data_IF_122094033339
#
_entry.id   IF_122094033339
#
_cell.length_a   1.000
_cell.length_b   1.000
_cell.length_c   1.000
_cell.angle_alpha   90.00
_cell.angle_beta   90.00
_cell.angle_gamma   90.00
#
_symmetry.space_group_name_H-M   'P 1'
#
loop_
_entity.id
_entity.type
_entity.pdbx_description
1 polymer ?
#
# COMPACT_ATOMS: atom_id res chain seq x y z
N UNK A 1 -17.16 5.60 -15.70
CA UNK A 1 -18.43 5.58 -16.59
C UNK A 1 -20.09 5.58 -16.50
N UNK A 2 -20.00 4.98 -15.43
CA UNK A 2 -21.28 5.29 -14.71
C UNK A 2 -21.43 6.99 -14.52
N UNK A 3 -20.43 7.28 -13.46
CA UNK A 3 -20.06 8.74 -13.41
C UNK A 3 -20.74 9.71 -14.50
N UNK A 4 -19.90 9.55 -15.79
CA UNK A 4 -19.67 10.60 -17.10
C UNK A 4 -21.59 10.17 -17.17
N UNK A 5 -22.22 8.67 -17.32
CA UNK A 5 -23.65 8.63 -18.14
C UNK A 5 -24.63 9.47 -17.16
N UNK A 6 -24.48 9.36 -15.90
CA UNK A 6 -25.50 10.00 -14.62
C UNK A 6 -25.48 11.34 -14.62
N UNK A 7 -24.02 12.53 -14.88
CA UNK A 7 -23.44 13.20 -15.11
C UNK A 7 -24.45 14.06 -15.95
N UNK A 8 -24.74 13.40 -17.36
CA UNK A 8 -25.39 13.77 -18.52
C UNK A 8 -27.30 13.51 -17.77
N UNK A 9 -27.36 12.36 -17.06
CA UNK A 9 -28.07 12.20 -17.24
C UNK A 9 -29.52 13.61 -15.65
N UNK A 10 -28.44 14.01 -15.31
CA UNK A 10 -28.63 15.10 -14.41
C UNK A 10 -29.11 16.22 -14.95
N UNK A 11 -29.43 16.48 -16.30
CA UNK A 11 -29.96 17.72 -16.82
C UNK A 11 -31.59 17.00 -17.03
N UNK A 12 -32.17 15.42 -16.97
CA UNK A 12 -33.29 15.58 -17.23
C UNK A 12 -33.95 14.89 -15.98
N UNK A 13 -33.51 15.11 -14.72
CA UNK A 13 -34.29 15.40 -13.37
C UNK A 13 -34.74 13.67 -12.85
N UNK A 14 -33.73 12.87 -13.83
CA UNK A 14 -34.03 11.32 -12.90
C UNK A 14 -33.82 11.33 -12.05
N UNK A 15 -35.42 10.32 -10.90
CA UNK A 15 -35.34 10.01 -9.65
C UNK A 15 -33.74 9.18 -9.55
N UNK A 16 -32.55 9.80 -8.48
CA UNK A 16 -31.37 9.17 -8.18
C UNK A 16 -30.15 9.15 -9.01
N UNK A 17 -30.48 10.49 -9.95
CA UNK A 17 -29.43 10.38 -11.32
C UNK A 17 -28.46 11.37 -10.36
N UNK A 18 -28.28 12.08 -9.21
CA UNK A 18 -27.84 12.88 -8.66
C UNK A 18 -27.10 12.50 -7.36
N UNK A 19 -27.74 11.13 -7.06
CA UNK A 19 -26.61 9.88 -5.99
C UNK A 19 -25.51 10.07 -6.38
N UNK A 20 -24.83 9.66 -7.65
CA UNK A 20 -23.86 9.22 -8.29
C UNK A 20 -23.05 10.97 -8.44
N UNK A 21 -22.80 11.84 -8.10
CA UNK A 21 -22.40 12.99 -7.89
C UNK A 21 -21.94 12.88 -6.18
N UNK A 22 -22.62 12.23 -5.67
CA UNK A 22 -22.22 12.29 -3.74
C UNK A 22 -20.63 11.18 -3.93
N UNK A 23 -19.86 11.65 -3.18
CA UNK A 23 -18.56 10.51 -3.46
C UNK A 23 -18.64 9.41 -2.60
N UNK A 24 -19.06 9.55 -1.10
CA UNK A 24 -19.67 8.62 -0.81
C UNK A 24 -20.61 7.44 -0.77
N UNK A 25 -21.59 7.66 -2.21
CA UNK A 25 -22.61 6.77 -2.47
C UNK A 25 -21.34 6.01 -3.44
N UNK A 26 -20.66 6.99 -4.31
CA UNK A 26 -19.58 6.24 -5.44
C UNK A 26 -19.01 5.23 -4.76
N UNK A 27 -18.02 5.57 -3.60
CA UNK A 27 -17.30 5.14 -2.52
C UNK A 27 -17.95 3.49 -2.17
N UNK A 28 -19.51 3.62 -1.77
CA UNK A 28 -19.76 2.50 -1.30
C UNK A 28 -19.91 1.66 -2.41
N UNK A 29 -20.35 1.84 -3.66
CA UNK A 29 -20.78 1.14 -5.25
C UNK A 29 -19.65 0.77 -5.40
N UNK A 30 -18.95 1.31 -5.22
CA UNK A 30 -17.21 0.54 -5.31
C UNK A 30 -16.62 -0.38 -4.61
N UNK A 31 -16.87 -0.52 -3.27
CA UNK A 31 -16.88 -1.10 -2.41
C UNK A 31 -17.21 -2.57 -2.96
N UNK A 32 -18.80 -2.53 -2.49
CA UNK A 32 -19.46 -3.67 -3.21
C UNK A 32 -19.17 -4.32 -4.18
N UNK A 33 -19.30 -3.59 -5.30
CA UNK A 33 -18.74 -3.97 -6.25
C UNK A 33 -17.66 -4.90 -6.74
N UNK A 34 -16.57 -4.00 -6.34
CA UNK A 34 -15.18 -4.29 -5.96
C UNK A 34 -15.40 -5.78 -5.36
N UNK A 35 -15.88 -5.94 -4.09
CA UNK A 35 -16.23 -6.98 -3.45
C UNK A 35 -16.72 -8.24 -4.20
N UNK A 36 -17.86 -7.97 -4.87
CA UNK A 36 -18.50 -9.09 -5.73
C UNK A 36 -17.55 -9.51 -6.75
N UNK A 37 -16.99 -8.47 -7.63
CA UNK A 37 -16.21 -9.10 -8.31
C UNK A 37 -15.07 -10.15 -7.97
N UNK A 38 -14.50 -9.64 -6.48
CA UNK A 38 -13.05 -10.53 -6.17
C UNK A 38 -14.10 -12.08 -5.96
N UNK A 39 -15.32 -11.96 -5.31
CA UNK A 39 -15.85 -13.43 -4.90
C UNK A 39 -15.86 -14.07 -6.36
N UNK A 40 -16.67 -13.68 -7.11
CA UNK A 40 -17.79 -14.27 -8.14
C UNK A 40 -16.99 -14.38 -8.70
N UNK A 41 -16.39 -13.67 -9.65
CA UNK A 41 -15.71 -13.53 -10.74
C UNK A 41 -13.89 -14.33 -10.32
N UNK A 42 -13.28 -13.83 -9.03
CA UNK A 42 -12.48 -14.46 -8.37
C UNK A 42 -12.01 -16.45 -8.71
N UNK A 43 -13.45 -16.71 -8.29
CA UNK A 43 -13.78 -18.29 -8.29
C UNK A 43 -13.37 -18.50 -9.47
N UNK A 44 -14.09 -17.90 -10.88
CA UNK A 44 -13.62 -18.44 -12.26
C UNK A 44 -12.19 -18.26 -12.65
N UNK A 45 -11.44 -17.48 -11.99
CA UNK A 45 -10.02 -17.28 -12.19
C UNK A 45 -9.28 -18.31 -11.52
N UNK A 46 -9.45 -18.64 -10.66
CA UNK A 46 -9.03 -19.79 -9.60
C UNK A 46 -9.21 -20.83 -10.54
N UNK A 47 -10.55 -20.97 -10.52
CA UNK A 47 -10.47 -22.61 -11.66
C UNK A 47 -9.77 -22.95 -13.17
N UNK A 48 -9.59 -21.32 -13.68
CA UNK A 48 -9.24 -21.63 -15.35
C UNK A 48 -7.42 -21.72 -14.27
N UNK A 49 -6.85 -21.25 -13.45
CA UNK A 49 -5.29 -21.19 -13.00
C UNK A 49 -5.17 -22.45 -12.40
N UNK A 50 -6.14 -23.38 -12.28
CA UNK A 50 -6.00 -24.21 -11.30
C UNK A 50 -5.85 -25.40 -13.02
N UNK A 51 -6.80 -25.22 -13.75
CA UNK A 51 -6.73 -26.17 -15.35
C UNK A 51 -5.24 -26.29 -15.66
N UNK A 52 -4.61 -24.73 -15.60
CA UNK A 52 -3.89 -24.27 -16.62
C UNK A 52 -2.42 -24.87 -15.89
N UNK A 53 -2.61 -25.67 -14.60
CA UNK A 53 -1.70 -26.21 -13.78
C UNK A 53 -0.87 -25.15 -13.30
N UNK A 54 -1.13 -23.93 -13.37
CA UNK A 54 -0.40 -23.03 -12.30
C UNK A 54 -0.09 -23.21 -10.82
N UNK A 55 0.02 -24.20 -10.45
CA UNK A 55 0.36 -24.37 -8.77
C UNK A 55 1.88 -23.85 -9.04
N UNK A 56 2.11 -23.13 -7.78
CA UNK A 56 3.29 -23.17 -7.10
C UNK A 56 4.15 -24.21 -6.82
N UNK A 57 5.39 -24.20 -6.94
CA UNK A 57 6.88 -25.38 -6.65
C UNK A 57 7.07 -25.17 -5.14
N UNK A 58 6.39 -25.49 -3.80
CA UNK A 58 6.63 -25.48 -2.91
C UNK A 58 7.84 -25.46 -2.53
N UNK A 59 8.45 -24.42 -1.59
CA UNK A 59 9.86 -24.95 -0.99
C UNK A 59 10.05 -25.70 -0.25
N UNK A 60 10.73 -27.02 0.39
CA UNK A 60 11.14 -27.99 1.69
C UNK A 60 11.19 -26.99 2.14
N UNK A 61 11.06 -26.33 3.21
CA UNK A 61 11.11 -25.62 3.98
C UNK A 61 11.60 -26.12 5.53
N UNK A 62 10.94 -27.71 5.81
CA UNK A 62 10.42 -28.19 6.56
C UNK A 62 9.68 -27.61 7.96
N UNK A 63 8.53 -26.69 7.35
CA UNK A 63 7.49 -25.64 7.83
C UNK A 63 6.43 -27.13 7.90
N UNK A 64 5.41 -27.44 9.26
CA UNK A 64 4.52 -28.10 9.28
C UNK A 64 3.60 -27.16 8.50
N UNK A 65 2.93 -27.95 8.04
CA UNK A 65 1.46 -28.27 7.15
C UNK A 65 1.75 -27.31 5.31
N UNK A 66 3.08 -27.08 5.42
CA UNK A 66 3.90 -26.60 4.19
C UNK A 66 3.57 -27.78 2.76
N UNK A 67 3.45 -28.72 3.03
CA UNK A 67 3.49 -30.00 1.84
C UNK A 67 2.07 -29.96 1.06
N UNK A 68 0.68 -29.56 2.70
CA UNK A 68 -0.19 -29.27 1.91
C UNK A 68 -0.63 -27.76 1.10
N UNK A 69 0.14 -27.12 0.38
CA UNK A 69 0.17 -25.93 -0.02
C UNK A 69 0.42 -26.30 -1.59
N UNK A 70 0.95 -27.38 -1.80
CA UNK A 70 1.67 -28.18 -2.94
C UNK A 70 0.30 -28.59 -3.87
N UNK A 71 0.41 -27.65 -4.95
CA UNK A 71 -1.01 -27.53 -6.28
C UNK A 71 -1.58 -26.18 -5.81
N UNK A 72 -1.35 -25.58 -4.78
CA UNK A 72 -2.51 -23.98 -4.43
C UNK A 72 -2.10 -23.65 -5.90
N UNK A 73 -3.12 -22.77 -6.89
CA UNK A 73 -2.62 -22.15 -7.82
C UNK A 73 -1.67 -20.80 -7.52
N UNK A 74 -1.22 -19.98 -7.56
CA UNK A 74 -0.74 -18.51 -7.95
C UNK A 74 -0.78 -17.64 -8.57
N UNK A 75 -0.86 -16.03 -8.60
CA UNK A 75 -1.04 -15.68 -9.64
C UNK A 75 -2.77 -14.84 -9.00
N UNK A 76 -2.95 -15.51 -7.79
CA UNK A 76 -4.03 -14.59 -7.34
C UNK A 76 -4.39 -13.24 -7.46
N UNK A 77 -3.24 -12.80 -7.61
CA UNK A 77 -3.07 -11.24 -7.90
C UNK A 77 -4.07 -10.58 -8.80
N UNK A 78 -4.06 -11.13 -9.87
CA UNK A 78 -5.24 -10.59 -11.05
C UNK A 78 -6.40 -10.14 -10.43
N UNK A 79 -7.13 -11.27 -9.87
CA UNK A 79 -7.95 -11.34 -9.09
C UNK A 79 -8.28 -9.60 -8.41
N UNK A 80 -7.37 -9.41 -7.33
CA UNK A 80 -7.13 -8.16 -6.89
C UNK A 80 -7.33 -7.42 -8.13
N UNK A 81 -6.70 -7.24 -8.92
CA UNK A 81 -5.93 -5.98 -9.65
C UNK A 81 -7.71 -5.81 -10.47
N UNK A 82 -8.44 -6.65 -11.42
CA UNK A 82 -9.50 -6.33 -11.55
C UNK A 82 -10.78 -6.00 -10.88
N UNK A 83 -10.41 -6.68 -9.75
CA UNK A 83 -11.65 -5.94 -8.47
C UNK A 83 -11.78 -4.49 -8.18
N UNK A 84 -9.81 -4.24 -8.40
CA UNK A 84 -10.04 -2.69 -8.44
C UNK A 84 -10.40 -1.57 -9.37
N UNK A 85 -9.98 -2.56 -10.69
CA UNK A 85 -9.75 -1.54 -11.91
C UNK A 85 -10.93 -1.39 -12.45
N UNK A 86 -12.14 -2.58 -12.31
CA UNK A 86 -13.56 -2.56 -12.90
C UNK A 86 -14.22 -1.68 -12.15
N UNK A 87 -14.24 -1.31 -11.40
CA UNK A 87 -15.29 -0.66 -9.97
C UNK A 87 -14.58 0.52 -10.51
N UNK A 88 -13.34 1.41 -10.57
CA UNK A 88 -12.59 2.55 -10.16
C UNK A 88 -13.41 3.25 -11.91
N UNK A 89 -13.35 2.35 -12.98
CA UNK A 89 -13.40 3.16 -14.26
C UNK A 89 -15.21 3.07 -14.62
N UNK A 90 -15.39 2.31 -13.78
CA UNK A 90 -16.94 2.77 -13.69
C UNK A 90 -17.81 3.27 -13.17
N UNK A 91 -17.04 3.55 -11.99
CA UNK A 91 -17.88 4.90 -10.54
C UNK A 91 -17.02 5.99 -10.60
N UNK A 92 -15.97 5.58 -10.60
CA UNK A 92 -14.58 7.24 -10.93
C UNK A 92 -14.63 8.11 -11.84
N UNK A 93 -13.94 9.14 -11.37
CA UNK A 93 -14.10 10.43 -12.12
C UNK A 93 -12.59 10.01 -13.06
N UNK A 94 -12.53 9.67 -13.96
CA UNK A 94 -11.70 9.87 -14.32
C UNK A 94 -10.67 10.88 -15.10
N UNK A 95 -11.31 11.79 -15.11
CA UNK A 95 -10.92 13.09 -15.40
C UNK A 95 -9.84 13.73 -14.42
N UNK A 96 -9.91 13.10 -12.95
CA UNK A 96 -8.85 13.51 -11.90
C UNK A 96 -7.60 12.82 -12.30
N UNK A 97 -6.60 13.20 -11.66
CA UNK A 97 -5.26 13.27 -12.22
C UNK A 97 -4.92 12.06 -10.99
N UNK A 98 -5.26 11.98 -9.63
CA UNK A 98 -4.94 11.06 -8.74
C UNK A 98 -5.73 10.06 -9.02
N UNK A 99 -6.66 10.07 -9.46
CA UNK A 99 -7.32 8.64 -10.26
C UNK A 99 -6.79 8.27 -11.47
N UNK A 100 -6.74 8.86 -12.34
CA UNK A 100 -5.66 7.83 -12.99
C UNK A 100 -4.22 7.66 -12.57
N UNK A 101 -3.39 8.22 -11.42
CA UNK A 101 -2.46 7.81 -11.29
C UNK A 101 -2.56 6.17 -10.46
N UNK A 102 -3.43 6.58 -9.48
CA UNK A 102 -3.66 5.23 -9.06
C UNK A 102 -3.97 4.02 -9.80
N UNK A 103 -5.19 4.12 -11.15
CA UNK A 103 -5.22 3.09 -11.83
C UNK A 103 -3.74 2.72 -13.00
N UNK A 104 -3.10 4.03 -13.08
CA UNK A 104 -1.53 3.63 -13.78
C UNK A 104 -0.88 2.42 -12.99
N UNK A 105 -0.53 2.96 -11.26
CA UNK A 105 0.18 2.42 -10.66
C UNK A 105 -0.12 0.72 -10.86
N UNK A 106 -1.91 0.74 -10.32
CA UNK A 106 -2.13 -0.45 -10.18
C UNK A 106 -2.23 -1.98 -11.37
N UNK A 107 -1.69 -0.66 -12.84
CA UNK A 107 -1.63 -1.85 -13.75
C UNK A 107 -0.23 -2.09 -13.93
N UNK A 108 0.80 -0.91 -13.90
CA UNK A 108 2.37 -1.10 -13.75
C UNK A 108 2.80 -1.97 -12.80
N UNK A 109 2.47 -2.25 -11.75
CA UNK A 109 2.66 -2.78 -10.78
C UNK A 109 2.61 -4.83 -10.78
N UNK A 110 0.65 -4.49 -10.93
CA UNK A 110 0.59 -5.77 -11.80
C UNK A 110 0.99 -5.83 -13.51
N UNK A 111 1.16 -5.92 -14.03
CA UNK A 111 1.91 -5.96 -14.70
C UNK A 111 3.70 -6.32 -14.40
N UNK A 112 4.10 -5.81 -13.83
CA UNK A 112 5.57 -6.43 -13.30
C UNK A 112 5.95 -7.22 -12.61
N UNK A 113 4.85 -7.44 -11.52
CA UNK A 113 4.36 -8.66 -10.70
C UNK A 113 3.82 -10.15 -11.92
N UNK A 114 3.04 -9.86 -12.66
CA UNK A 114 2.53 -10.89 -13.90
C UNK A 114 3.31 -11.24 -14.32
N UNK A 115 4.76 -10.22 -14.95
CA UNK A 115 6.11 -11.01 -16.02
C UNK A 115 7.04 -11.87 -15.03
N UNK A 116 7.06 -11.44 -13.50
CA UNK A 116 7.92 -12.08 -12.57
C UNK A 116 7.35 -13.42 -12.80
N UNK A 117 5.94 -13.79 -12.54
CA UNK A 117 5.27 -14.89 -11.85
C UNK A 117 5.22 -15.90 -13.13
N UNK A 118 4.47 -14.99 -14.58
CA UNK A 118 4.79 -15.85 -15.75
C UNK A 118 6.08 -16.46 -15.84
N UNK A 119 7.29 -15.37 -15.58
CA UNK A 119 8.64 -16.29 -15.59
C UNK A 119 8.72 -17.66 -15.03
N UNK A 120 8.51 -17.09 -14.04
CA UNK A 120 8.41 -18.65 -13.27
C UNK A 120 7.76 -20.04 -13.44
N UNK A 121 6.39 -19.62 -14.13
CA UNK A 121 5.91 -20.85 -14.86
C UNK A 121 6.67 -21.49 -16.39
N UNK A 122 6.83 -20.15 -16.91
CA UNK A 122 6.90 -20.90 -18.66
C UNK A 122 8.35 -21.45 -18.44
N UNK A 123 9.32 -20.83 -17.70
CA UNK A 123 10.94 -21.81 -17.15
C UNK A 123 10.68 -22.48 -16.39
N UNK A 124 9.54 -23.50 -15.55
CA UNK A 124 9.61 -24.30 -14.80
C UNK A 124 10.78 -23.95 -13.47
N UNK A 125 11.33 -22.40 -13.48
CA UNK A 125 12.06 -22.41 -12.42
C UNK A 125 11.57 -21.56 -11.37
N UNK A 126 12.42 -21.54 -10.39
CA UNK A 126 11.69 -20.52 -9.01
C UNK A 126 12.65 -18.99 -9.09
N UNK A 127 13.66 -19.09 -10.43
CA UNK A 127 13.98 -17.59 -10.35
C UNK A 127 13.36 -17.14 -11.76
N UNK A 128 12.66 -15.87 -11.22
CA UNK A 128 11.41 -14.98 -12.13
C UNK A 128 12.59 -14.27 -12.55
N UNK A 129 11.84 -12.49 -12.41
CA UNK A 129 12.27 -12.04 -12.96
C UNK A 129 13.57 -11.22 -11.94
N UNK A 130 14.76 -11.29 -12.53
CA UNK A 130 15.81 -10.64 -11.89
C UNK A 130 15.64 -9.52 -10.73
N UNK A 131 16.01 -9.42 -9.87
CA UNK A 131 15.84 -8.46 -8.90
C UNK A 131 15.83 -6.78 -9.04
N UNK A 132 17.04 -6.84 -10.19
CA UNK A 132 17.50 -5.32 -10.93
C UNK A 132 15.97 -5.30 -11.48
N UNK A 133 15.91 -5.87 -12.47
CA UNK A 133 14.51 -5.30 -13.32
C UNK A 133 13.15 -4.71 -12.56
N UNK A 134 12.95 -5.90 -11.29
CA UNK A 134 11.85 -5.21 -10.80
C UNK A 134 12.18 -3.86 -10.04
N UNK A 135 13.55 -3.73 -9.64
CA UNK A 135 13.80 -2.50 -8.84
C UNK A 135 13.52 -1.54 -9.84
N UNK A 136 14.01 -1.38 -10.91
CA UNK A 136 13.69 -0.50 -12.09
C UNK A 136 12.47 -0.39 -12.61
N UNK A 137 11.54 -1.25 -12.78
CA UNK A 137 9.73 -1.03 -12.91
C UNK A 137 9.84 -0.27 -11.34
N UNK A 138 10.02 -0.31 -10.29
CA UNK A 138 9.97 0.24 -8.97
C UNK A 138 10.15 1.87 -8.86
N UNK A 139 11.53 1.97 -9.20
CA UNK A 139 11.70 2.97 -9.72
C UNK A 139 11.21 3.95 -10.63
N UNK A 140 11.24 3.13 -11.98
CA UNK A 140 10.21 3.98 -12.88
C UNK A 140 9.12 4.10 -12.79
N UNK A 141 8.16 3.46 -11.84
CA UNK A 141 6.77 4.24 -11.01
C UNK A 141 6.96 5.27 -9.82
N UNK A 142 7.79 5.25 -9.17
CA UNK A 142 8.07 6.60 -8.41
C UNK A 142 8.87 7.45 -9.06
N UNK A 143 9.75 7.57 -10.40
CA UNK A 143 9.75 8.45 -11.31
C UNK A 143 8.56 9.35 -11.83
N UNK A 144 7.42 8.59 -12.21
CA UNK A 144 6.41 8.78 -13.21
C UNK A 144 5.44 9.70 -11.80
N UNK A 145 5.20 9.06 -10.61
CA UNK A 145 4.74 9.58 -9.56
C UNK A 145 4.99 10.68 -9.22
N UNK A 146 6.67 11.18 -8.90
CA UNK A 146 6.66 12.05 -8.44
C UNK A 146 7.14 12.89 -9.80
N UNK A 147 6.96 13.08 -10.71
CA UNK A 147 6.76 13.83 -11.83
C UNK A 147 5.99 14.51 -11.99
N UNK A 148 4.58 13.78 -11.68
CA UNK A 148 3.38 14.25 -12.49
C UNK A 148 2.76 15.01 -11.17
N UNK A 149 3.24 14.53 -9.53
CA UNK A 149 2.99 15.59 -8.81
C UNK A 149 3.49 16.89 -8.66
N UNK A 150 4.94 17.15 -9.86
CA UNK A 150 5.81 18.13 -9.57
C UNK A 150 5.06 19.33 -10.95
N UNK A 151 4.64 17.94 -12.15
CA UNK A 151 4.71 18.84 -13.37
C UNK A 151 2.93 19.63 -13.45
N UNK A 152 2.04 18.63 -12.92
CA UNK A 152 0.57 18.68 -13.36
C UNK A 152 -0.03 19.83 -12.15
N UNK A 153 -0.66 20.96 -13.13
CA UNK A 153 -1.53 21.87 -12.50
C UNK A 153 -2.64 21.71 -11.61
N UNK A 154 -3.13 20.94 -11.53
CA UNK A 154 -4.28 19.82 -11.24
C UNK A 154 -4.04 19.53 -9.45
N UNK A 155 -2.14 18.96 -9.37
CA UNK A 155 -2.59 18.75 -8.10
C UNK A 155 -1.56 20.40 -7.24
N UNK A 156 -2.87 20.18 -6.20
CA UNK A 156 -1.99 21.74 -5.51
C UNK A 156 -2.47 21.04 -4.24
N UNK A 157 -2.23 21.93 -3.25
CA UNK A 157 -2.56 22.04 -1.56
C UNK A 157 -3.20 23.61 -1.03
N UNK A 158 -3.85 23.80 0.05
CA UNK A 158 -4.17 25.15 1.00
C UNK A 158 -3.40 24.57 2.24
N UNK A 159 -2.67 26.42 2.17
CA UNK A 159 -1.33 25.91 3.61
C UNK A 159 -2.77 26.28 4.78
N UNK A 160 -2.63 26.03 5.87
CA UNK A 160 -3.66 26.14 7.12
C UNK A 160 -3.21 27.50 7.94
N UNK A 161 -4.10 28.62 8.27
CA UNK A 161 -3.58 29.56 8.73
C UNK A 161 -4.23 29.95 10.03
N UNK A 162 -3.66 30.27 10.71
CA UNK A 162 -4.54 30.30 12.53
C UNK A 162 -4.86 31.95 12.40
N UNK A 163 -6.43 32.01 12.71
CA UNK A 163 -7.13 33.23 12.66
C UNK A 163 -7.64 33.49 13.98
N UNK A 164 -7.68 34.41 14.82
CA UNK A 164 -8.30 34.93 16.10
C UNK A 164 -9.51 35.24 15.63
N UNK A 165 -11.01 34.46 16.49
CA UNK A 165 -11.81 34.73 16.44
C UNK A 165 -12.63 36.02 17.07
N UNK A 166 -12.26 37.31 16.39
CA UNK A 166 -12.74 38.44 17.41
C UNK A 166 -13.74 38.50 18.05
N UNK A 167 -14.66 37.80 18.36
CA UNK A 167 -15.99 37.70 19.07
C UNK A 167 -15.64 36.48 20.09
N UNK A 168 -14.81 35.34 20.19
CA UNK A 168 -14.29 34.54 21.12
C UNK A 168 -13.01 34.05 21.66
N UNK A 169 -12.30 35.12 21.13
CA UNK A 169 -10.86 34.99 21.58
C UNK A 169 -10.23 33.57 21.22
N UNK A 170 -11.01 32.73 20.46
CA UNK A 170 -10.55 31.58 19.82
C UNK A 170 -9.74 31.04 18.72
N UNK A 171 -8.57 30.48 18.80
CA UNK A 171 -8.02 30.24 17.49
C UNK A 171 -8.59 29.31 16.67
N UNK A 172 -9.33 29.65 15.80
CA UNK A 172 -9.92 28.84 14.97
C UNK A 172 -8.39 28.69 13.53
N UNK A 173 -8.59 27.31 13.13
CA UNK A 173 -7.43 27.34 11.78
C UNK A 173 -8.72 27.30 10.57
N UNK A 174 -8.16 28.01 9.48
CA UNK A 174 -9.21 28.13 7.94
C UNK A 174 -7.91 27.50 7.20
N UNK A 175 -8.42 27.49 6.05
CA UNK A 175 -7.17 27.54 4.85
C UNK A 175 -7.06 28.67 4.16
N UNK A 176 -5.90 28.86 3.58
CA UNK A 176 -6.05 29.63 2.48
C UNK A 176 -6.77 30.09 1.42
N UNK A 177 -7.20 31.01 1.11
CA UNK A 177 -8.31 30.71 -0.20
C UNK A 177 -7.23 30.00 -1.45
N UNK A 178 -6.16 30.82 -1.52
CA UNK A 178 -5.05 30.13 -2.49
C UNK A 178 -4.83 28.71 -2.09
N UNK A 179 -4.15 28.71 -3.74
CA UNK A 179 -3.48 27.10 -3.78
C UNK A 179 -2.37 27.45 -4.18
N UNK A 180 -1.61 26.69 -2.94
CA UNK A 180 -0.20 26.48 -3.60
C UNK A 180 0.08 24.93 -3.94
N UNK A 181 1.53 25.27 -4.51
CA UNK A 181 2.36 24.08 -5.59
C UNK A 181 3.79 23.78 -4.63
N UNK A 182 3.26 23.20 -3.69
CA UNK A 182 5.15 23.13 -3.12
C UNK A 182 5.66 21.31 -2.28
N UNK A 183 6.50 20.76 -2.39
CA UNK A 183 6.77 19.98 -2.31
C UNK A 183 6.97 19.44 -0.43
N UNK A 184 5.40 19.83 -0.14
CA UNK A 184 5.20 19.59 1.61
C UNK A 184 4.64 18.34 1.75
N UNK A 185 5.13 17.64 3.31
CA UNK A 185 4.23 16.45 3.50
C UNK A 185 3.94 16.71 4.81
N UNK A 186 3.08 15.88 5.20
CA UNK A 186 2.66 15.79 6.76
C UNK A 186 3.44 14.37 7.67
N UNK A 187 4.24 15.35 8.34
CA UNK A 187 5.19 14.71 9.67
C UNK A 187 4.77 14.75 10.80
N UNK A 188 4.43 13.33 11.58
CA UNK A 188 3.70 13.39 13.03
C UNK A 188 5.26 14.13 13.94
N UNK A 189 4.39 14.40 15.37
CA UNK A 189 4.59 15.44 16.44
C UNK A 189 5.60 16.64 16.29
N UNK A 190 5.09 17.25 15.38
CA UNK A 190 5.69 18.69 14.66
C UNK A 190 4.76 19.56 14.63
N UNK A 191 5.01 20.82 15.30
CA UNK A 191 3.98 21.83 15.31
C UNK A 191 3.18 22.58 14.10
N UNK A 192 2.11 22.02 13.63
CA UNK A 192 1.39 22.47 12.60
C UNK A 192 1.32 20.77 11.32
N UNK A 193 1.71 19.54 12.11
CA UNK A 193 2.44 19.28 10.87
C UNK A 193 2.33 18.82 9.55
N UNK A 194 3.25 19.99 9.22
CA UNK A 194 3.75 19.98 7.57
C UNK A 194 5.66 20.58 7.80
N UNK A 195 5.43 19.11 7.08
CA UNK A 195 7.00 19.35 6.69
C UNK A 195 7.36 19.93 5.19
N UNK A 196 8.60 20.95 5.06
CA UNK A 196 8.73 21.55 3.75
C UNK A 196 10.04 20.77 3.31
N UNK A 197 10.07 20.17 2.36
CA UNK A 197 11.64 19.49 1.81
C UNK A 197 12.26 20.90 1.24
N UNK A 198 11.75 21.91 0.93
CA UNK A 198 12.25 23.20 0.37
C UNK A 198 13.45 23.54 1.78
N UNK A 199 12.84 23.06 3.03
CA UNK A 199 13.81 23.48 3.95
C UNK A 199 15.13 22.34 4.17
N UNK A 200 15.46 21.55 4.06
CA UNK A 200 16.47 20.54 3.54
C UNK A 200 17.77 21.53 2.11
N UNK A 201 17.02 22.12 1.36
CA UNK A 201 17.66 22.47 -0.06
C UNK A 201 18.01 24.06 0.58
N UNK A 202 17.59 24.69 1.38
CA UNK A 202 17.94 26.26 1.33
C UNK A 202 19.04 26.82 0.94
N UNK A 203 20.25 25.62 1.31
CA UNK A 203 21.52 26.48 0.96
C UNK A 203 21.72 26.57 -0.59
N UNK A 204 20.86 26.35 -1.03
CA UNK A 204 21.21 26.09 -2.52
C UNK A 204 20.77 27.71 -3.04
N UNK A 205 19.86 28.60 -2.38
CA UNK A 205 19.78 29.97 -2.77
C UNK A 205 18.15 29.75 -3.46
N UNK A 206 18.73 30.40 -5.10
CA UNK A 206 17.21 30.38 -5.87
C UNK A 206 16.93 29.33 -6.05
N UNK A 207 17.30 27.98 -6.41
CA UNK A 207 17.17 26.93 -6.86
C UNK A 207 16.49 25.94 -5.94
N UNK A 208 16.55 26.92 -4.30
CA UNK A 208 15.81 25.69 -3.19
C UNK A 208 14.36 24.82 -3.73
N UNK A 209 13.56 25.54 -4.15
CA UNK A 209 12.22 25.09 -4.32
C UNK A 209 12.72 24.24 -5.22
N UNK A 210 13.30 23.80 -6.14
CA UNK A 210 13.54 23.19 -7.35
C UNK A 210 14.27 21.42 -6.61
N UNK A 211 15.26 22.25 -5.78
CA UNK A 211 15.82 21.29 -4.94
C UNK A 211 15.02 20.42 -4.04
N UNK A 212 13.92 21.20 -3.45
CA UNK A 212 13.07 20.65 -2.45
C UNK A 212 12.03 19.33 -3.41
N UNK A 213 11.93 19.69 -4.62
CA UNK A 213 10.75 18.81 -5.29
C UNK A 213 11.63 17.98 -6.13
N UNK A 214 13.18 17.90 -6.48
CA UNK A 214 14.23 17.04 -6.51
C UNK A 214 14.21 15.38 -5.27
N UNK A 215 14.21 16.15 -4.14
CA UNK A 215 14.10 15.58 -2.83
C UNK A 215 13.16 14.69 -2.61
N UNK A 216 11.70 15.24 -2.81
CA UNK A 216 10.06 15.09 -2.73
C UNK A 216 10.35 13.68 -3.91
N UNK A 217 10.63 13.61 -5.02
CA UNK A 217 11.11 12.68 -6.14
C UNK A 217 11.75 11.60 -5.55
N UNK A 218 12.90 11.74 -5.02
CA UNK A 218 13.46 10.53 -4.28
C UNK A 218 13.24 10.11 -3.66
N UNK A 219 12.04 10.48 -2.39
CA UNK A 219 11.75 10.24 -1.47
C UNK A 219 10.38 9.32 -1.62
N UNK A 220 9.81 10.10 -3.22
CA UNK A 220 8.65 9.00 -3.42
C UNK A 220 9.16 7.78 -4.33
N UNK A 221 10.52 7.75 -4.99
CA UNK A 221 11.16 6.35 -5.34
C UNK A 221 10.91 5.62 -3.97
N UNK A 222 12.07 6.19 -3.04
CA UNK A 222 12.06 5.02 -2.29
C UNK A 222 11.00 4.80 -1.75
N UNK A 223 10.08 5.21 -1.19
CA UNK A 223 8.78 4.69 -0.40
C UNK A 223 7.84 3.90 -1.61
N UNK A 224 8.17 4.18 -2.51
CA UNK A 224 7.49 3.03 -3.74
C UNK A 224 8.30 1.54 -4.03
N UNK A 225 9.54 2.21 -3.57
CA UNK A 225 10.34 0.85 -3.88
C UNK A 225 10.25 0.02 -2.88
N UNK A 226 10.59 0.51 -1.08
CA UNK A 226 10.42 -0.07 -0.25
C UNK A 226 9.03 -0.92 0.18
N UNK A 227 8.31 0.15 0.07
CA UNK A 227 6.76 -0.72 0.72
C UNK A 227 6.07 -1.40 -0.29
N UNK A 228 6.67 -1.72 -1.84
CA UNK A 228 6.48 -2.62 -2.92
C UNK A 228 7.01 -3.80 -2.56
N UNK A 229 8.73 -3.97 -2.07
CA UNK A 229 9.49 -4.93 -1.77
C UNK A 229 8.41 -5.84 -0.39
N UNK A 230 8.77 -4.38 0.05
CA UNK A 230 8.29 -5.20 2.12
C UNK A 230 6.68 -5.75 1.91
N UNK A 231 5.82 -5.70 1.14
CA UNK A 231 4.85 -6.23 0.75
C UNK A 231 5.10 -7.44 0.61
N UNK A 232 5.78 -7.70 -0.65
CA UNK A 232 6.38 -9.00 -1.63
C UNK A 232 6.59 -9.76 -0.35
N UNK A 233 7.68 -9.28 0.52
CA UNK A 233 8.22 -10.50 1.51
C UNK A 233 7.26 -10.32 2.37
N UNK A 234 6.68 -9.98 2.91
CA UNK A 234 5.04 -10.51 3.74
C UNK A 234 4.28 -11.46 3.32
N UNK A 235 4.15 -11.46 1.95
CA UNK A 235 3.45 -12.29 1.00
C UNK A 235 3.75 -13.96 1.36
N UNK A 236 4.59 -14.50 2.28
CA UNK A 236 4.81 -15.45 2.99
C UNK A 236 4.13 -16.73 3.68
N UNK A 237 2.92 -15.64 4.19
CA UNK A 237 1.77 -16.57 4.81
C UNK A 237 0.34 -16.64 4.54
N UNK A 238 -0.47 -17.46 4.59
CA UNK A 238 -1.34 -17.47 4.07
C UNK A 238 -2.46 -16.35 4.56
N UNK A 239 -3.17 -15.30 3.41
CA UNK A 239 -4.28 -14.09 3.86
C UNK A 239 -3.11 -12.80 4.99
N UNK A 240 -1.72 -13.14 5.10
CA UNK A 240 -0.76 -12.02 5.79
C UNK A 240 -0.94 -10.65 5.04
N UNK A 241 -0.02 -10.92 3.87
CA UNK A 241 -0.04 -9.54 2.78
C UNK A 241 -1.41 -8.87 2.68
N UNK A 242 -2.23 -9.67 2.62
CA UNK A 242 -3.14 -9.04 2.14
C UNK A 242 -4.22 -8.44 3.21
N UNK A 243 -4.91 -9.49 4.62
CA UNK A 243 -4.98 -8.83 5.96
C UNK A 243 -4.48 -7.46 6.26
N UNK A 244 -3.01 -7.09 6.08
CA UNK A 244 -2.62 -6.10 6.53
C UNK A 244 -2.72 -4.98 5.62
N UNK A 245 -2.66 -5.60 4.50
CA UNK A 245 -2.44 -4.39 3.17
C UNK A 245 -4.18 -3.76 2.97
N UNK A 246 -5.23 -4.77 3.66
CA UNK A 246 -6.79 -4.22 3.66
C UNK A 246 -6.35 -3.46 4.98
N UNK A 247 -6.20 -3.55 6.45
CA UNK A 247 -6.21 -2.73 7.65
C UNK A 247 -5.77 -1.14 6.74
N UNK A 248 -4.39 -1.43 6.32
CA UNK A 248 -3.52 -0.20 5.94
C UNK A 248 -4.42 0.62 4.86
N UNK A 249 -4.85 0.27 4.12
CA UNK A 249 -6.25 0.66 3.08
C UNK A 249 -7.24 1.27 3.43
N UNK A 250 -8.20 0.65 4.69
CA UNK A 250 -8.90 1.43 5.29
C UNK A 250 -7.95 3.10 6.05
N UNK A 251 -7.00 2.56 6.62
CA UNK A 251 -6.24 3.90 7.18
C UNK A 251 -5.75 4.73 6.37
N UNK A 252 -5.31 4.36 5.31
CA UNK A 252 -5.56 5.42 4.11
C UNK A 252 -6.86 6.43 3.60
N UNK A 253 -7.97 5.27 3.42
CA UNK A 253 -9.42 5.42 2.94
C UNK A 253 -9.61 6.96 3.84
N UNK A 254 -9.48 6.97 5.57
CA UNK A 254 -9.91 7.67 6.27
C UNK A 254 -9.07 8.84 6.42
N UNK A 255 -7.77 9.00 6.07
CA UNK A 255 -6.93 10.17 6.19
C UNK A 255 -7.25 10.49 4.62
N UNK A 256 -7.55 10.35 3.33
CA UNK A 256 -8.00 10.68 2.26
C UNK A 256 -9.65 11.47 2.13
N UNK A 257 -10.46 10.79 3.18
CA UNK A 257 -11.72 11.60 3.35
C UNK A 257 -11.39 12.62 4.03
N UNK A 258 -10.41 12.85 5.07
CA UNK A 258 -10.74 13.89 6.54
C UNK A 258 -9.56 15.19 5.46
N UNK A 259 -8.41 14.75 4.86
CA UNK A 259 -7.89 15.39 3.94
C UNK A 259 -8.46 16.16 2.90
N UNK A 260 -9.40 15.64 2.07
CA UNK A 260 -10.20 16.07 1.11
C UNK A 260 -11.22 16.93 1.01
N UNK A 261 -11.64 16.71 2.46
CA UNK A 261 -12.77 17.52 3.03
C UNK A 261 -12.13 18.78 3.62
N UNK A 262 -12.65 20.53 3.09
CA UNK A 262 -12.60 21.72 3.76
C UNK A 262 -12.40 21.75 5.93
N UNK A 263 -13.97 20.90 5.65
CA UNK A 263 -14.23 21.22 7.32
C UNK A 263 -13.61 19.93 8.14
N UNK A 264 -13.58 19.37 8.00
CA UNK A 264 -12.82 18.36 8.35
C UNK A 264 -11.01 18.57 8.36
N UNK A 265 -10.80 19.01 7.65
CA UNK A 265 -9.28 18.88 7.15
C UNK A 265 -9.12 20.20 8.30
N UNK A 266 -9.88 21.16 8.37
CA UNK A 266 -9.76 22.66 9.34
C UNK A 266 -9.47 22.40 10.41
N UNK A 267 -10.39 21.59 10.81
CA UNK A 267 -11.11 21.15 12.58
C UNK A 267 -9.75 20.16 13.18
N UNK A 268 -9.00 19.39 12.42
CA UNK A 268 -8.03 18.60 12.55
C UNK A 268 -6.74 19.17 12.39
N UNK A 269 -6.70 20.48 11.72
CA UNK A 269 -5.53 20.90 11.46
C UNK A 269 -4.58 19.91 10.49
N UNK A 270 -4.75 19.60 9.70
CA UNK A 270 -4.27 18.78 8.44
C UNK A 270 -4.85 19.71 7.41
N UNK A 271 -3.16 19.10 6.45
CA UNK A 271 -3.07 19.30 5.27
C UNK A 271 -4.35 19.52 3.91
N UNK A 272 -5.19 20.70 3.59
CA UNK A 272 -6.16 20.16 2.71
C UNK A 272 -6.13 20.09 1.27
N UNK A 273 -5.65 18.84 0.27
CA UNK A 273 -5.86 18.23 -0.62
C UNK A 273 -7.30 18.37 -1.85
N UNK A 274 -7.25 19.39 -2.78
CA UNK A 274 -8.39 19.64 -3.22
C UNK A 274 -8.60 18.48 -4.10
N UNK A 275 -9.39 18.20 -4.76
CA UNK A 275 -9.70 16.83 -5.20
C UNK A 275 -8.82 15.46 -5.32
N UNK A 276 -8.59 15.40 -4.09
CA UNK A 276 -7.80 14.12 -3.54
C UNK A 276 -8.98 13.51 -2.87
N UNK A 277 -10.15 14.03 -2.88
CA UNK A 277 -11.50 13.28 -2.45
C UNK A 277 -12.08 11.93 -3.50
N UNK A 278 -11.37 12.11 -4.78
CA UNK A 278 -11.87 11.43 -5.53
C UNK A 278 -10.98 9.98 -5.73
N UNK A 279 -9.84 9.96 -4.49
CA UNK A 279 -9.06 9.04 -4.07
C UNK A 279 -10.10 7.91 -3.03
N UNK A 280 -11.18 8.56 -2.02
CA UNK A 280 -11.88 7.42 -1.59
C UNK A 280 -12.63 6.44 -2.04
N UNK A 281 -12.72 7.03 -3.57
CA UNK A 281 -13.48 5.86 -4.33
C UNK A 281 -12.66 5.08 -4.40
N UNK A 282 -11.82 5.51 -4.77
CA UNK A 282 -10.13 4.01 -5.12
C UNK A 282 -10.49 3.05 -3.74
N UNK A 283 -9.97 3.85 -2.88
CA UNK A 283 -9.78 3.36 -1.23
C UNK A 283 -10.79 2.33 -1.03
N UNK A 284 -12.20 2.67 -1.81
CA UNK A 284 -13.33 1.84 -1.17
C UNK A 284 -13.10 0.81 -1.67
N UNK A 285 -12.92 0.52 -3.43
CA UNK A 285 -12.16 -0.80 -4.37
C UNK A 285 -11.62 -1.13 -4.17
N UNK A 286 -10.01 -0.87 -3.21
CA UNK A 286 -9.17 -1.23 -2.72
C UNK A 286 -9.57 -2.23 -1.78
N UNK A 287 -10.00 -1.64 -0.73
CA UNK A 287 -10.87 -2.30 0.68
C UNK A 287 -11.75 -3.65 0.07
N UNK A 288 -12.87 -3.46 -0.50
CA UNK A 288 -13.72 -4.19 -1.26
C UNK A 288 -12.56 -5.79 -2.02
N UNK A 289 -11.56 -5.30 -2.89
CA UNK A 289 -11.15 -6.02 -3.76
C UNK A 289 -10.16 -6.97 -2.36
N UNK A 290 -9.07 -6.38 -1.14
CA UNK A 290 -8.32 -7.30 -0.57
C UNK A 290 -9.24 -8.08 0.61
N UNK A 291 -10.37 -7.52 0.63
CA UNK A 291 -11.16 -8.31 1.49
C UNK A 291 -12.08 -9.46 1.05
N UNK A 292 -11.86 -8.94 -0.42
CA UNK A 292 -12.94 -10.21 -1.03
C UNK A 292 -12.03 -11.22 -1.35
N UNK A 293 -10.33 -11.03 -1.71
CA UNK A 293 -9.38 -11.86 -2.02
C UNK A 293 -9.44 -12.43 -0.58
N UNK A 294 -9.59 -11.68 0.42
CA UNK A 294 -9.39 -12.81 1.96
C UNK A 294 -10.35 -13.64 1.50
N UNK A 295 -11.16 -14.06 1.16
CA UNK A 295 -12.27 -15.13 0.90
C UNK A 295 -11.59 -16.17 0.65
N UNK A 296 -10.63 -16.02 -0.09
CA UNK A 296 -9.97 -17.66 -1.44
C UNK A 296 -8.63 -17.41 -0.67
N UNK A 297 -7.72 -16.57 -0.28
CA UNK A 297 -6.35 -16.29 0.73
C UNK A 297 -6.51 -16.26 2.05
N UNK A 298 -7.55 -16.87 2.51
CA UNK A 298 -7.39 -17.22 3.86
C UNK A 298 -6.94 -18.04 4.40
N UNK A 299 -6.10 -18.89 5.57
CA UNK A 299 -5.65 -20.03 5.66
C UNK A 299 -6.56 -20.83 6.10
N UNK A 300 -6.75 -22.07 5.10
CA UNK A 300 -5.66 -22.54 4.55
C UNK A 300 -6.12 -22.03 2.77
N UNK A 301 -5.39 -20.98 1.89
CA UNK A 301 -5.28 -20.62 1.06
C UNK A 301 -5.98 -21.66 -0.54
N UNK A 302 -6.62 -20.98 -1.11
CA UNK A 302 -7.14 -21.63 -2.25
C UNK A 302 -6.47 -21.02 -3.41
N UNK A 303 -5.75 -20.00 -3.42
CA UNK A 303 -5.08 -19.15 -4.09
C UNK A 303 -4.08 -18.12 -3.40
N UNK A 304 -2.53 -18.39 -3.63
CA UNK A 304 -1.53 -17.58 -3.47
C UNK A 304 -1.65 -16.26 -4.35
N UNK A 305 -1.52 -14.97 -3.72
CA UNK A 305 -1.41 -13.78 -4.09
C UNK A 305 -0.40 -13.91 -5.48
N UNK A 306 0.93 -14.27 -4.96
CA UNK A 306 1.79 -13.92 -6.95
C UNK A 306 2.52 -12.56 -6.54
N UNK A 307 3.50 -12.34 -7.00
CA UNK A 307 4.17 -11.56 -7.27
C UNK A 307 3.76 -10.18 -7.68
N UNK A 308 2.45 -10.72 -8.72
CA UNK A 308 1.80 -9.94 -8.96
C UNK A 308 0.47 -9.19 -8.60
N UNK A 309 0.30 -9.94 -7.31
CA UNK A 309 -0.58 -8.70 -6.31
C UNK A 309 0.13 -8.68 -4.86
N UNK A 310 1.21 -8.95 -5.03
CA UNK A 310 1.53 -8.21 -3.46
C UNK A 310 2.49 -6.85 -3.45
N UNK A 311 3.39 -6.78 -4.93
CA UNK A 311 4.04 -5.89 -5.66
C UNK A 311 2.93 -5.03 -5.65
N UNK A 312 1.90 -5.42 -6.39
CA UNK A 312 0.83 -4.37 -6.57
C UNK A 312 -0.03 -3.26 -5.00
N UNK A 313 -0.25 -4.05 -4.67
CA UNK A 313 -0.89 -3.99 -3.21
C UNK A 313 0.33 -3.18 -2.37
N UNK A 314 1.79 -3.22 -2.27
CA UNK A 314 2.64 -2.16 -1.66
C UNK A 314 2.69 -1.23 -2.70
N UNK A 315 2.84 -0.95 -4.03
CA UNK A 315 2.75 -0.22 -4.71
C UNK A 315 1.46 1.15 -4.35
N UNK A 316 0.37 0.12 -4.47
CA UNK A 316 -0.87 1.27 -4.32
C UNK A 316 -0.82 2.10 -2.96
N UNK A 317 -0.42 1.14 -1.72
CA UNK A 317 -0.33 1.44 -0.71
C UNK A 317 0.60 2.92 -0.47
N UNK A 318 1.92 2.73 -1.06
CA UNK A 318 2.97 3.85 -1.75
C UNK A 318 2.48 5.07 -2.40
N UNK A 319 2.12 4.51 -3.14
CA UNK A 319 1.35 6.09 -4.30
C UNK A 319 0.78 6.06 -3.50
N UNK A 320 -0.68 6.07 -2.82
CA UNK A 320 -1.67 6.63 -2.02
C UNK A 320 -1.19 7.36 -1.34
N UNK A 321 -0.25 7.00 -0.62
CA UNK A 321 0.05 7.89 0.81
C UNK A 321 0.71 9.02 0.16
N UNK A 322 1.45 8.73 -1.12
CA UNK A 322 2.35 10.20 -1.73
C UNK A 322 1.35 10.96 -1.98
N UNK A 323 0.36 10.78 -2.50
CA UNK A 323 -1.03 11.59 -3.47
C UNK A 323 -1.63 11.92 -2.24
N UNK A 324 -1.79 11.29 -1.25
CA UNK A 324 -2.28 12.50 0.12
C UNK A 324 -1.51 13.11 0.57
N UNK A 325 -0.36 13.07 0.64
CA UNK A 325 0.88 13.85 1.29
C UNK A 325 1.27 13.31 2.84
N UNK A 326 1.37 12.17 2.79
CA UNK A 326 1.48 11.04 4.09
C UNK A 326 2.26 9.61 3.83
N UNK A 327 3.00 10.15 3.33
CA UNK A 327 4.45 9.48 3.09
C UNK A 327 5.18 9.25 4.39
N UNK A 328 5.46 10.21 4.84
CA UNK A 328 6.32 10.31 6.37
C UNK A 328 5.44 9.48 7.36
N UNK A 329 4.60 8.92 7.13
CA UNK A 329 3.47 8.29 7.92
C UNK A 329 4.21 6.70 7.71
N UNK A 330 3.97 6.46 6.19
CA UNK A 330 4.13 5.08 6.11
C UNK A 330 5.45 4.20 6.64
N UNK A 331 6.37 4.43 7.89
CA UNK A 331 7.29 3.90 8.70
C UNK A 331 6.43 3.53 9.62
N UNK A 332 5.29 3.81 10.19
CA UNK A 332 5.02 3.89 11.03
C UNK A 332 3.28 3.08 10.58
N UNK A 333 2.64 3.33 9.77
CA UNK A 333 1.37 2.51 9.07
C UNK A 333 1.64 1.02 8.44
N UNK A 334 3.27 1.00 7.85
CA UNK A 334 3.93 0.13 7.64
C UNK A 334 4.64 -0.76 7.95
N UNK A 335 5.23 -0.32 9.34
CA UNK A 335 5.58 -1.15 10.08
C UNK A 335 6.02 -2.61 9.88
N UNK A 336 4.70 -3.19 9.99
CA UNK A 336 4.86 -4.34 10.16
C UNK A 336 5.94 -5.04 8.72
N UNK A 337 5.64 -4.19 7.10
CA UNK A 337 6.51 -4.30 6.01
C UNK A 337 7.96 -3.98 5.92
N UNK A 338 8.19 -3.12 6.76
CA UNK A 338 9.52 -2.71 7.34
C UNK A 338 10.06 -3.85 8.12
N UNK A 339 9.24 -4.12 8.95
CA UNK A 339 10.11 -5.12 9.85
C UNK A 339 10.41 -6.52 9.38
N UNK A 340 9.54 -7.02 8.47
CA UNK A 340 9.57 -7.89 7.72
C UNK A 340 10.79 -7.85 6.45
N UNK A 341 11.13 -6.67 5.61
CA UNK A 341 12.44 -6.28 5.18
C UNK A 341 13.29 -6.39 5.76
N UNK A 342 13.62 -5.51 7.19
CA UNK A 342 14.43 -5.26 8.16
C UNK A 342 15.45 -6.83 8.73
N UNK A 343 14.29 -7.55 8.77
CA UNK A 343 15.01 -8.82 9.58
C UNK A 343 15.62 -9.27 8.61
N UNK A 344 15.48 -9.50 6.84
CA UNK A 344 16.32 -10.32 6.06
C UNK A 344 17.25 -9.47 5.71
N UNK A 345 17.35 -8.02 5.46
CA UNK A 345 18.54 -7.36 5.45
C UNK A 345 19.45 -7.66 7.04
N UNK A 346 18.86 -7.15 8.00
CA UNK A 346 19.92 -7.55 8.98
C UNK A 346 20.39 -9.25 9.08
N UNK A 347 19.67 -10.09 8.93
CA UNK A 347 19.82 -11.50 8.85
C UNK A 347 21.52 -11.71 7.70
N UNK A 348 21.25 -11.38 6.53
CA UNK A 348 22.06 -11.34 5.33
C UNK A 348 23.14 -10.47 5.88
N UNK A 349 23.52 -9.58 6.30
CA UNK A 349 24.31 -8.56 6.29
C UNK A 349 24.86 -9.33 8.09
N UNK A 350 24.43 -9.70 8.91
CA UNK A 350 25.06 -10.32 10.13
C UNK A 350 25.87 -11.73 9.50
N UNK A 351 25.32 -12.18 8.93
CA UNK A 351 25.42 -13.63 8.31
C UNK A 351 26.91 -13.55 7.49
N UNK A 352 27.07 -12.96 6.37
CA UNK A 352 27.76 -12.14 5.61
C UNK A 352 28.99 -11.48 6.49
N UNK A 353 29.32 -10.58 7.56
CA UNK A 353 30.10 -9.55 8.42
C UNK A 353 30.47 -11.56 9.47
N UNK A 354 29.84 -11.94 9.82
CA UNK A 354 30.30 -12.95 11.09
C UNK A 354 31.13 -14.13 9.95
N UNK A 355 30.49 -14.53 9.18
CA UNK A 355 31.71 -15.50 7.61
C UNK A 355 33.11 -14.79 7.32
N UNK A 356 32.77 -13.70 7.30
CA UNK A 356 34.26 -12.67 6.99
C UNK A 356 34.96 -12.76 7.90
N UNK A 357 34.63 -12.78 9.44
CA UNK A 357 35.15 -12.44 10.76
C UNK A 357 35.64 -14.03 11.00
N UNK A 358 35.03 -14.73 11.34
CA UNK A 358 35.43 -15.74 11.60
C UNK A 358 35.01 -17.31 10.84
N UNK A 359 35.10 -16.78 9.88
CA UNK A 359 35.40 -18.05 9.27
C UNK A 359 33.71 -18.81 8.72
N UNK A 360 32.67 -18.72 9.53
CA UNK A 360 31.10 -19.92 9.98
C UNK A 360 30.78 -18.49 9.61
N UNK A 361 29.51 -18.31 9.20
CA UNK A 361 28.55 -17.28 9.19
C UNK A 361 27.04 -17.32 10.16
N UNK A 362 26.92 -17.00 11.34
CA UNK A 362 25.57 -16.92 12.61
C UNK A 362 24.26 -16.13 11.68
N UNK A 363 23.56 -17.03 12.77
CA UNK A 363 22.19 -16.05 11.94
C UNK A 363 21.86 -15.80 13.47
N UNK A 364 20.82 -14.35 13.54
CA UNK A 364 20.21 -13.67 14.72
C UNK A 364 18.86 -14.30 14.37
N UNK A 365 17.90 -14.43 13.52
CA UNK A 365 16.76 -15.58 13.25
C UNK A 365 17.00 -16.85 13.21
N UNK A 366 16.48 -17.66 13.44
CA UNK A 366 16.32 -19.22 12.85
C UNK A 366 16.14 -18.94 11.39
N UNK A 367 15.09 -18.20 11.19
CA UNK A 367 14.60 -17.94 9.64
C UNK A 367 14.38 -16.74 9.24
N UNK A 368 14.15 -15.80 8.28
CA UNK A 368 13.87 -15.28 7.46
C UNK A 368 13.40 -14.93 6.30
N UNK A 369 12.05 -14.10 5.82
CA UNK A 369 11.52 -12.97 6.76
C UNK A 369 10.90 -13.17 8.19
N UNK A 370 10.74 -12.22 9.13
CA UNK A 370 10.24 -12.75 10.38
C UNK A 370 9.32 -13.39 10.75
N UNK A 371 8.53 -13.74 9.95
CA UNK A 371 7.13 -14.33 10.18
C UNK A 371 7.16 -16.49 10.02
N UNK A 372 8.54 -16.63 9.07
CA UNK A 372 8.86 -17.43 9.09
C UNK A 372 9.43 -17.59 10.50
N UNK A 373 10.45 -17.29 11.02
CA UNK A 373 10.92 -17.03 12.58
C UNK A 373 10.00 -17.59 13.66
N UNK A 374 8.77 -17.19 13.41
CA UNK A 374 7.70 -17.84 14.68
C UNK A 374 7.27 -19.11 13.58
N UNK A 375 7.30 -19.20 12.74
CA UNK A 375 6.96 -21.14 12.57
C UNK A 375 7.88 -21.97 13.01
N UNK A 376 9.05 -21.45 12.84
CA UNK A 376 10.20 -22.65 13.84
C UNK A 376 10.50 -22.59 14.82
N UNK A 377 10.26 -24.14 15.55
CA UNK A 377 10.72 -24.32 17.05
C UNK A 377 12.29 -24.08 17.68
N UNK A 378 12.20 -23.89 18.91
CA UNK A 378 13.78 -23.03 19.07
C UNK A 378 14.67 -24.47 18.76
N UNK A 379 14.37 -25.20 18.98
CA UNK A 379 14.83 -26.64 18.87
C UNK A 379 15.23 -27.65 17.73
N UNK A 380 14.99 -26.58 16.32
CA UNK A 380 15.13 -27.11 15.19
C UNK A 380 16.49 -27.24 14.58
N UNK A 381 17.25 -27.21 15.79
CA UNK A 381 18.88 -27.64 15.07
C UNK A 381 19.36 -26.32 14.67
N UNK A 382 19.19 -25.46 14.39
CA UNK A 382 19.82 -23.85 13.72
C UNK A 382 20.37 -22.87 14.87
N UNK A 383 21.46 -22.61 14.66
CA UNK A 383 22.50 -21.78 15.97
C UNK A 383 22.11 -20.31 15.42
N UNK A 384 21.26 -19.96 16.34
CA UNK A 384 20.92 -18.76 15.66
C UNK A 384 20.97 -18.00 17.30
N UNK A 385 20.82 -16.78 17.46
CA UNK A 385 21.16 -16.12 18.61
C UNK A 385 19.58 -15.77 19.09
N UNK A 386 18.52 -15.73 18.39
CA UNK A 386 17.34 -15.60 18.83
C UNK A 386 16.61 -16.84 18.93
N UNK A 387 16.20 -17.47 19.88
CA UNK A 387 15.73 -19.01 19.97
C UNK A 387 14.20 -19.13 19.75
N UNK A 388 13.78 -17.93 20.78
CA UNK A 388 12.49 -17.91 20.99
C UNK A 388 11.74 -17.42 19.91
N UNK A 389 9.90 -18.10 19.47
CA UNK A 389 9.46 -18.97 20.67
C UNK A 389 9.92 -20.36 20.51
N UNK A 390 10.01 -21.50 21.68
CA UNK A 390 10.49 -22.06 21.61
C UNK A 390 9.65 -23.04 20.78
N UNK A 391 8.49 -23.09 20.82
CA UNK A 391 7.49 -23.88 19.99
C UNK A 391 7.18 -22.84 19.28
N UNK A 392 6.75 -23.78 18.25
CA UNK A 392 6.10 -23.52 16.71
C UNK A 392 5.00 -22.76 16.93
N UNK A 393 4.52 -21.57 16.28
CA UNK A 393 3.25 -21.19 16.44
C UNK A 393 2.49 -21.56 14.85
N UNK A 394 1.50 -21.64 15.07
CA UNK A 394 0.28 -21.58 13.77
C UNK A 394 0.53 -20.67 13.03
N UNK A 395 0.36 -20.89 11.67
CA UNK A 395 0.01 -20.20 10.93
C UNK A 395 -0.74 -18.86 11.11
N UNK A 396 -2.20 -18.97 11.05
CA UNK A 396 -3.44 -18.62 11.23
C UNK A 396 -3.26 -17.85 12.88
N UNK A 397 -2.77 -18.11 13.63
CA UNK A 397 -2.32 -17.39 14.89
C UNK A 397 -1.32 -16.56 14.51
N UNK A 398 0.08 -16.37 13.65
CA UNK A 398 0.72 -15.74 13.48
C UNK A 398 0.23 -14.93 12.45
N UNK A 399 -0.86 -15.05 11.42
CA UNK A 399 -1.58 -14.11 10.54
C UNK A 399 -2.13 -12.84 11.60
N UNK A 400 -3.20 -13.53 12.27
CA UNK A 400 -3.80 -12.67 13.12
C UNK A 400 -3.42 -12.09 13.90
N UNK A 401 -2.07 -12.11 14.80
CA UNK A 401 -1.26 -11.46 15.55
C UNK A 401 -1.16 -10.41 15.11
N UNK A 402 -0.10 -10.38 13.51
CA UNK A 402 0.21 -9.62 12.23
C UNK A 402 -1.00 -8.36 11.86
N UNK A 403 -1.51 -9.19 11.90
CA UNK A 403 -3.13 -8.14 11.63
C UNK A 403 -3.87 -7.76 12.46
N UNK A 404 -3.89 -8.08 14.55
CA UNK A 404 -3.98 -6.84 15.06
C UNK A 404 -2.77 -5.93 15.31
N UNK A 405 -1.65 -6.33 14.87
CA UNK A 405 -0.63 -5.32 15.00
C UNK A 405 -1.06 -4.39 14.30
N UNK A 406 -1.24 -4.51 12.68
CA UNK A 406 -1.87 -3.45 12.03
C UNK A 406 -2.77 -2.97 12.34
N UNK A 407 -3.67 -3.15 13.09
CA UNK A 407 -5.09 -2.36 13.72
C UNK A 407 -4.03 -1.64 14.57
N UNK A 408 -3.70 -1.81 15.65
CA UNK A 408 -2.80 -1.11 16.66
C UNK A 408 -1.96 0.31 16.22
N UNK A 409 -1.24 -0.43 14.65
CA UNK A 409 0.02 0.56 13.99
C UNK A 409 -0.98 1.99 13.29
N UNK A 410 -2.26 1.33 12.77
CA UNK A 410 -3.42 2.54 12.42
C UNK A 410 -3.86 3.17 13.13
N UNK A 411 -4.23 2.70 14.68
CA UNK A 411 -4.58 3.40 15.28
C UNK A 411 -3.68 4.57 15.92
N UNK A 412 -1.93 3.73 15.99
CA UNK A 412 -0.97 5.38 16.58
C UNK A 412 -0.87 6.25 15.12
N UNK A 413 -1.00 5.81 14.13
CA UNK A 413 -1.04 6.78 12.79
C UNK A 413 -1.79 8.11 13.18
N UNK A 414 -3.03 7.84 13.18
CA UNK A 414 -4.11 8.99 13.73
C UNK A 414 -3.46 9.36 14.81
N UNK A 415 -3.32 8.90 16.19
CA UNK A 415 -2.91 9.55 17.59
C UNK A 415 -2.09 10.64 17.17
N UNK A 416 -0.63 10.06 16.30
CA UNK A 416 0.02 10.74 15.97
C UNK A 416 0.10 12.10 15.14
N UNK A 417 -1.31 12.03 14.08
CA UNK A 417 -1.63 13.32 13.85
C UNK A 417 -2.26 14.61 14.17
N UNK A 418 -2.37 13.66 16.25
CA UNK A 418 -3.62 14.93 17.00
C UNK A 418 -2.53 15.39 18.32
N UNK A 419 -1.27 14.31 18.45
CA UNK A 419 -0.38 15.20 19.16
C UNK A 419 0.51 16.01 18.91
N UNK A 420 0.14 17.20 19.23
CA UNK A 420 1.01 18.57 18.67
C UNK A 420 1.79 18.77 19.65
#
# INVERSE_FOLDING_TARGET
>A
MFYYLFELLRDFDIPGARLMTYITFRSGVALVLSLFIAIVIGRKIIDRLQKMQVGEIVRDLNLEGQMSKQGTPTMGGIIIIIAIVVPCLLVGKLSNVYMLLMLFSSIWLGCLGFADDYLKLARHNKDGLKGKFKIVGQVGLGLVVGLTMYLSPNIVMRENIEVENRTSHEVVIKHKSETIKAPQTTIPFVKNNNFDYTSLTRWMGKHAQTGGWILFILVTIIVVTAVSNGANLTDGLDGLCTGTSAVIGVALAIMCYLGGNVIYSSYLNIMYIPDSSELVVFAAAFIGATIGFLWYNSFPAQVFMGDTGSLTLGGIIAVFAILIRKELLIPVLCAIFFVEDLSVMLQVAYFKYTKKRFGVGKRIFKMTPLHHHFQKPGNAGIDAIIQRPIQAIPESKIVMRFTLIAIMLAVVTFVTLKIR
#
